data_IF_780851400607
#
_entry.id   IF_780851400607
#
_cell.length_a   1.000
_cell.length_b   1.000
_cell.length_c   1.000
_cell.angle_alpha   90.00
_cell.angle_beta   90.00
_cell.angle_gamma   90.00
#
_symmetry.space_group_name_H-M   'P 1'
#
loop_
_entity.id
_entity.type
_entity.pdbx_description
1 polymer ?
#
# COMPACT_ATOMS: atom_id res chain seq x y z
N UNK A 1 11.56 -24.74 8.94
CA UNK A 1 11.25 -24.00 9.97
C UNK A 1 12.01 -22.52 10.56
N UNK A 2 13.64 -22.94 10.45
CA UNK A 2 14.34 -21.50 10.64
C UNK A 2 14.47 -21.18 9.22
N UNK A 3 14.48 -21.57 7.85
CA UNK A 3 14.91 -21.00 7.00
C UNK A 3 14.11 -20.11 6.59
N UNK A 4 12.48 -20.03 6.53
CA UNK A 4 11.80 -19.92 6.38
C UNK A 4 11.28 -18.45 7.04
N UNK A 5 11.88 -18.09 8.00
CA UNK A 5 12.09 -17.28 8.92
C UNK A 5 12.75 -15.83 8.00
N UNK A 6 13.98 -15.75 7.72
CA UNK A 6 15.04 -15.17 7.26
C UNK A 6 14.78 -14.27 6.41
N UNK A 7 13.59 -14.92 5.49
CA UNK A 7 12.77 -14.10 4.40
C UNK A 7 11.74 -12.76 4.27
N UNK A 8 11.34 -13.21 5.92
CA UNK A 8 10.27 -12.30 6.49
C UNK A 8 10.29 -11.16 6.91
N UNK A 9 11.91 -10.83 7.24
CA UNK A 9 12.51 -9.61 7.88
C UNK A 9 13.11 -9.25 6.64
N UNK A 10 13.61 -9.57 5.28
CA UNK A 10 13.94 -8.88 3.90
C UNK A 10 12.63 -8.53 3.66
N UNK A 11 11.82 -8.77 3.67
CA UNK A 11 10.42 -8.43 3.03
C UNK A 11 9.54 -7.53 3.18
N UNK A 12 10.00 -6.90 4.74
CA UNK A 12 10.10 -6.02 5.90
C UNK A 12 10.77 -5.10 5.98
N UNK A 13 12.02 -5.36 5.46
CA UNK A 13 13.12 -3.89 5.64
C UNK A 13 13.77 -3.98 4.09
N UNK A 14 13.48 -4.13 3.09
CA UNK A 14 13.49 -3.38 1.74
C UNK A 14 12.57 -3.29 0.79
N UNK A 15 12.42 -1.82 0.34
CA UNK A 15 11.85 -1.20 -0.61
C UNK A 15 11.18 -2.52 -1.85
N UNK A 16 10.42 -2.84 -1.62
CA UNK A 16 10.00 -3.93 -3.06
C UNK A 16 9.19 -3.16 -3.91
N UNK A 17 9.31 -1.97 -4.23
CA UNK A 17 9.41 -1.12 -5.30
C UNK A 17 9.92 -0.83 -6.36
N UNK A 18 11.17 -1.58 -6.27
CA UNK A 18 12.48 -1.94 -7.06
C UNK A 18 12.95 -3.37 -7.36
N UNK A 19 11.96 -4.72 -7.09
CA UNK A 19 11.70 -5.21 -8.57
C UNK A 19 12.09 -5.50 -9.69
N UNK A 20 12.80 -6.00 -10.44
CA UNK A 20 12.42 -6.11 -12.40
C UNK A 20 10.68 -6.45 -12.24
N UNK A 21 10.04 -5.69 -13.10
CA UNK A 21 8.95 -4.80 -13.64
C UNK A 21 8.21 -6.38 -13.74
N UNK A 22 7.40 -7.48 -13.01
CA UNK A 22 6.98 -8.64 -13.77
C UNK A 22 5.87 -8.59 -13.94
N UNK A 23 5.24 -9.19 -14.84
CA UNK A 23 3.80 -9.19 -15.52
C UNK A 23 2.87 -9.63 -14.79
N UNK A 24 3.18 -10.14 -13.69
CA UNK A 24 2.16 -10.38 -12.37
C UNK A 24 1.84 -9.48 -11.88
N UNK A 25 2.29 -8.49 -11.43
CA UNK A 25 2.09 -7.35 -10.38
C UNK A 25 0.83 -6.41 -11.22
N UNK A 26 1.02 -6.35 -12.67
CA UNK A 26 0.35 -5.17 -13.17
C UNK A 26 -1.22 -5.20 -12.81
N UNK A 27 -1.03 -6.50 -12.78
CA UNK A 27 -3.08 -6.81 -12.83
C UNK A 27 -3.64 -6.91 -12.06
N UNK A 28 -3.39 -6.68 -10.72
CA UNK A 28 -4.05 -6.62 -9.46
C UNK A 28 -4.16 -5.17 -8.88
N UNK A 29 -2.72 -4.92 -9.13
CA UNK A 29 -2.27 -3.72 -8.35
C UNK A 29 -3.49 -2.33 -8.20
N UNK A 30 -4.06 -1.86 -6.92
CA UNK A 30 -4.60 -1.10 -7.10
C UNK A 30 -3.21 0.43 -7.81
N UNK A 31 -4.30 0.84 -8.60
CA UNK A 31 -3.44 2.15 -9.74
C UNK A 31 -3.83 3.51 -9.54
N UNK A 32 -2.88 4.01 -8.96
CA UNK A 32 -2.72 5.13 -8.35
C UNK A 32 -2.46 6.22 -10.32
N UNK A 33 -3.84 6.40 -10.78
CA UNK A 33 -3.38 7.61 -11.68
C UNK A 33 -2.99 8.86 -11.53
N UNK A 34 -2.57 9.30 -12.00
CA UNK A 34 -1.52 10.76 -11.72
C UNK A 34 -2.75 11.78 -12.33
N UNK A 35 -3.39 12.27 -11.28
CA UNK A 35 -4.49 13.44 -11.76
C UNK A 35 -3.77 14.39 -12.09
N UNK A 36 -3.33 14.86 -13.57
CA UNK A 36 -2.79 16.25 -14.14
C UNK A 36 -3.88 17.27 -13.84
N UNK A 37 -3.46 18.03 -12.88
CA UNK A 37 -4.54 19.40 -12.72
C UNK A 37 -4.06 20.40 -13.68
N UNK A 38 -4.79 20.70 -14.94
CA UNK A 38 -4.41 21.82 -15.12
C UNK A 38 -4.89 23.81 -14.38
N UNK A 39 -3.75 24.33 -13.78
CA UNK A 39 -3.91 25.30 -13.11
C UNK A 39 -5.38 26.01 -13.86
N UNK A 40 -6.31 26.31 -13.31
CA UNK A 40 -7.03 27.40 -13.90
C UNK A 40 -6.75 29.10 -12.26
N UNK A 41 -6.24 29.98 -12.96
CA UNK A 41 -6.21 30.89 -12.24
C UNK A 41 -7.37 31.59 -11.52
N UNK A 42 -7.08 31.16 -10.59
CA UNK A 42 -8.18 32.08 -9.81
C UNK A 42 -8.47 33.54 -9.92
N UNK A 43 -9.48 33.86 -9.65
CA UNK A 43 -9.21 35.60 -9.14
C UNK A 43 -9.90 35.75 -8.30
N UNK A 44 -9.23 36.25 -7.13
CA UNK A 44 -9.46 36.74 -6.15
C UNK A 44 -10.90 37.53 -5.58
N UNK A 45 -11.84 36.66 -4.78
CA UNK A 45 -12.43 38.06 -3.82
C UNK A 45 -13.38 36.84 -2.94
N UNK A 46 -13.27 36.00 -1.97
CA UNK A 46 -14.33 35.72 -0.88
C UNK A 46 -13.81 35.52 0.23
N UNK A 47 -13.84 35.85 1.59
CA UNK A 47 -13.20 36.02 2.68
C UNK A 47 -14.41 35.17 3.73
N UNK A 48 -14.41 33.67 3.65
CA UNK A 48 -15.29 33.02 5.02
C UNK A 48 -15.05 32.05 4.93
N UNK A 49 -14.62 31.75 6.73
CA UNK A 49 -13.99 30.23 6.97
C UNK A 49 -14.98 29.43 7.42
N UNK A 50 -15.47 28.45 6.49
CA UNK A 50 -16.22 27.04 5.97
C UNK A 50 -15.83 26.64 5.11
N UNK A 51 -15.50 25.16 5.85
CA UNK A 51 -15.39 23.90 4.30
C UNK A 51 -14.72 24.02 3.04
N UNK A 52 -13.57 24.56 2.76
CA UNK A 52 -13.22 25.01 1.35
C UNK A 52 -12.43 23.07 0.50
N UNK A 53 -13.15 22.12 0.85
CA UNK A 53 -12.63 20.97 0.67
C UNK A 53 -13.61 20.75 -0.70
N UNK A 54 -14.65 21.20 -0.78
CA UNK A 54 -15.79 20.68 -1.83
C UNK A 54 -15.85 21.98 -3.03
N UNK A 55 -15.27 22.62 -2.99
CA UNK A 55 -14.97 24.07 -3.72
C UNK A 55 -13.93 23.68 -4.43
N UNK A 56 -12.86 23.09 -4.20
CA UNK A 56 -11.44 23.12 -4.98
C UNK A 56 -11.39 22.09 -6.15
N UNK A 57 -12.43 21.29 -6.35
CA UNK A 57 -12.82 19.66 -6.76
C UNK A 57 -13.53 20.08 -8.24
N UNK A 58 -14.40 21.10 -8.20
CA UNK A 58 -14.85 21.21 -9.79
C UNK A 58 -13.88 21.84 -11.01
N UNK A 59 -12.79 22.31 -10.78
CA UNK A 59 -11.74 22.22 -11.50
C UNK A 59 -10.68 21.66 -12.13
N UNK A 60 -11.03 20.22 -12.05
CA UNK A 60 -10.10 19.33 -12.64
C UNK A 60 -10.75 18.86 -14.14
N UNK A 61 -10.21 19.34 -14.95
CA UNK A 61 -10.39 19.16 -16.57
C UNK A 61 -9.42 17.86 -16.99
N UNK A 62 -10.32 16.89 -17.34
CA UNK A 62 -9.89 15.47 -18.48
C UNK A 62 -8.35 15.64 -19.24
N UNK A 63 -7.57 15.28 -18.55
CA UNK A 63 -6.03 15.12 -18.98
C UNK A 63 -6.03 13.44 -19.84
N UNK A 64 -6.11 14.09 -21.71
CA UNK A 64 -5.60 13.13 -22.74
C UNK A 64 -4.01 12.64 -22.60
N UNK A 65 -3.72 11.34 -21.76
CA UNK A 65 -2.15 11.27 -21.99
C UNK A 65 -1.72 10.90 -23.73
N UNK A 66 -1.29 11.47 -24.24
CA UNK A 66 -0.08 11.53 -25.53
C UNK A 66 0.92 10.13 -25.19
N UNK A 67 0.44 9.01 -24.65
CA UNK A 67 2.03 8.30 -24.86
C UNK A 67 1.60 7.08 -26.09
N UNK A 68 2.86 7.24 -27.37
CA UNK A 68 2.87 6.01 -28.35
C UNK A 68 3.48 4.89 -27.61
N UNK A 69 2.16 3.73 -27.24
CA UNK A 69 2.96 2.82 -26.89
C UNK A 69 1.78 1.68 -27.00
N UNK A 70 1.43 0.97 -27.80
CA UNK A 70 0.03 -0.22 -27.59
C UNK A 70 -0.08 -0.97 -26.61
N UNK A 71 -0.52 -0.07 -25.23
CA UNK A 71 -1.32 -1.21 -24.32
C UNK A 71 -2.89 -0.15 -24.19
N UNK A 72 -3.11 -1.61 -23.53
CA UNK A 72 -4.79 -1.34 -23.18
C UNK A 72 -5.21 0.29 -22.82
N UNK A 73 -6.76 0.76 -23.75
CA UNK A 73 -7.08 1.94 -22.92
C UNK A 73 -6.95 2.15 -21.39
N UNK A 74 -6.73 3.16 -20.97
CA UNK A 74 -6.69 3.20 -19.62
C UNK A 74 -8.49 3.46 -19.26
N UNK A 75 -8.69 3.22 -17.69
CA UNK A 75 -10.09 3.53 -17.27
C UNK A 75 -10.52 4.63 -17.41
N UNK A 76 -11.76 4.83 -17.74
CA UNK A 76 -12.18 6.70 -17.30
C UNK A 76 -13.01 6.72 -15.82
N UNK A 77 -13.18 7.71 -15.39
CA UNK A 77 -13.76 7.94 -14.76
C UNK A 77 -13.61 9.45 -13.98
N UNK A 78 -14.45 9.85 -13.07
CA UNK A 78 -14.53 11.47 -12.91
C UNK A 78 -14.00 11.73 -11.65
N UNK A 79 -13.08 13.00 -11.88
CA UNK A 79 -11.98 13.39 -10.76
C UNK A 79 -12.52 13.34 -9.12
N UNK A 80 -14.13 13.47 -8.79
CA UNK A 80 -14.64 13.47 -7.62
C UNK A 80 -14.85 11.68 -7.06
N UNK A 81 -14.44 10.79 -8.01
CA UNK A 81 -14.30 9.47 -7.81
C UNK A 81 -12.93 8.59 -7.07
N UNK A 82 -11.66 9.41 -7.77
CA UNK A 82 -10.82 8.48 -7.42
C UNK A 82 -10.54 8.25 -6.41
N UNK A 83 -10.73 9.16 -4.89
CA UNK A 83 -10.41 8.73 -3.96
C UNK A 83 -11.20 7.33 -3.30
N UNK A 84 -12.23 7.48 -3.70
CA UNK A 84 -12.59 5.96 -2.81
C UNK A 84 -12.68 5.26 -4.26
N UNK A 85 -12.74 5.06 -5.44
CA UNK A 85 -12.38 3.99 -6.52
C UNK A 85 -10.80 3.11 -5.85
N UNK A 86 -9.95 4.42 -5.52
CA UNK A 86 -8.85 3.76 -5.00
C UNK A 86 -8.60 3.08 -3.84
N UNK A 87 -9.30 3.25 -2.85
CA UNK A 87 -9.56 3.01 -1.31
C UNK A 87 -10.62 1.85 -1.53
N UNK A 88 -11.70 1.92 -2.42
CA UNK A 88 -11.77 0.34 -3.06
C UNK A 88 -11.61 -0.66 -3.74
N UNK A 89 -10.28 -0.01 -4.27
CA UNK A 89 -9.39 -1.42 -4.69
C UNK A 89 -8.09 -2.02 -3.75
N UNK A 90 -8.06 -1.19 -2.86
CA UNK A 90 -7.19 -1.63 -1.64
C UNK A 90 -7.85 -2.45 -0.58
N UNK A 91 -9.71 -2.10 -0.25
CA UNK A 91 -10.53 -2.96 0.53
C UNK A 91 -10.99 -3.93 -0.34
N UNK A 92 -10.59 -4.44 -1.70
CA UNK A 92 -11.05 -5.86 -2.43
C UNK A 92 -12.14 -5.85 -2.57
N UNK A 93 -12.86 -4.23 -2.74
CA UNK A 93 -14.47 -4.30 -2.91
C UNK A 93 -14.86 -3.77 -4.70
N UNK A 94 -13.92 -3.24 -5.40
CA UNK A 94 -14.19 -3.41 -6.64
C UNK A 94 -13.19 -4.54 -7.46
N UNK A 95 -13.60 -4.66 -8.32
CA UNK A 95 -13.64 -6.13 -9.02
C UNK A 95 -11.89 -5.75 -9.62
N UNK A 96 -11.03 -6.71 -9.39
CA UNK A 96 -9.79 -6.26 -10.01
C UNK A 96 -9.55 -6.34 -11.75
N UNK A 97 -10.34 -7.16 -12.30
CA UNK A 97 -10.49 -7.96 -13.40
C UNK A 97 -11.68 -6.78 -14.05
N UNK A 98 -12.34 -6.00 -14.07
CA UNK A 98 -13.18 -4.74 -14.25
C UNK A 98 -12.17 -3.66 -14.64
N UNK A 99 -10.83 -3.02 -13.59
CA UNK A 99 -10.51 -2.47 -13.89
C UNK A 99 -9.41 -1.99 -15.06
N UNK A 100 -9.25 -3.39 -16.00
CA UNK A 100 -8.02 -3.12 -16.97
C UNK A 100 -8.49 -3.09 -17.83
N UNK A 101 -9.33 -2.76 -18.28
CA UNK A 101 -10.50 -3.24 -19.85
C UNK A 101 -10.38 -2.16 -20.41
N UNK A 102 -9.87 -0.81 -20.14
CA UNK A 102 -10.69 0.62 -20.68
C UNK A 102 -12.11 0.83 -21.00
N UNK A 103 -12.28 0.63 -19.76
CA UNK A 103 -13.77 1.03 -19.03
C UNK A 103 -14.08 1.97 -18.92
N UNK A 104 -15.40 2.66 -19.67
CA UNK A 104 -16.09 3.82 -18.71
C UNK A 104 -16.59 3.86 -17.84
N UNK A 105 -16.21 4.05 -16.51
CA UNK A 105 -16.95 3.64 -15.46
C UNK A 105 -18.05 4.67 -14.70
N UNK A 106 -18.44 6.14 -15.61
CA UNK A 106 -19.06 7.16 -15.75
C UNK A 106 -20.26 6.20 -16.75
N UNK A 107 -20.36 5.59 -17.01
CA UNK A 107 -21.30 4.84 -18.12
C UNK A 107 -22.33 3.69 -16.58
N UNK A 108 -23.41 3.33 -17.23
CA UNK A 108 -24.27 2.66 -16.25
C UNK A 108 -24.07 1.59 -15.91
N UNK A 109 -24.31 1.12 -14.46
CA UNK A 109 -23.59 -0.34 -14.04
C UNK A 109 -24.49 -1.41 -14.89
N UNK A 110 -23.33 -2.39 -15.17
CA UNK A 110 -23.96 -3.91 -15.74
C UNK A 110 -24.46 -4.61 -14.71
N UNK A 111 -24.53 -5.33 -14.91
CA UNK A 111 -26.16 -6.18 -13.60
C UNK A 111 -25.12 -7.27 -13.17
N UNK A 112 -23.53 -7.44 -13.86
CA UNK A 112 -22.74 -8.43 -13.48
C UNK A 112 -22.00 -8.23 -12.45
N UNK A 113 -21.66 -6.42 -12.70
CA UNK A 113 -20.73 -5.93 -12.24
C UNK A 113 -21.52 -5.45 -10.80
N UNK A 114 -22.47 -4.98 -10.66
CA UNK A 114 -23.49 -5.02 -9.72
C UNK A 114 -23.71 -5.60 -8.35
N UNK A 115 -23.79 -7.35 -9.16
CA UNK A 115 -23.82 -8.84 -8.25
C UNK A 115 -21.96 -8.75 -7.73
N UNK A 116 -21.17 -8.71 -8.44
CA UNK A 116 -19.61 -9.05 -8.02
C UNK A 116 -19.51 -7.28 -7.25
N UNK A 117 -19.54 -6.50 -7.08
CA UNK A 117 -19.57 -5.58 -6.17
C UNK A 117 -20.37 -5.66 -4.62
N UNK A 118 -21.34 -5.77 -4.83
CA UNK A 118 -22.24 -6.60 -3.82
C UNK A 118 -21.53 -7.43 -3.07
N UNK A 119 -20.93 -8.66 -3.83
CA UNK A 119 -20.23 -9.64 -2.93
C UNK A 119 -19.33 -9.68 -2.62
N UNK A 120 -18.34 -8.92 -3.45
CA UNK A 120 -17.12 -8.35 -2.60
C UNK A 120 -17.40 -7.37 -1.52
N UNK A 121 -18.34 -6.80 -1.13
CA UNK A 121 -18.60 -5.71 -0.25
C UNK A 121 -19.20 -6.47 1.12
N UNK A 122 -19.81 -7.78 0.46
CA UNK A 122 -20.48 -8.53 1.23
C UNK A 122 -19.46 -9.31 2.15
N UNK A 123 -18.50 -10.18 1.51
CA UNK A 123 -17.61 -10.89 2.00
C UNK A 123 -16.33 -10.30 2.75
N UNK A 124 -16.25 -8.62 2.56
CA UNK A 124 -15.33 -7.91 3.13
C UNK A 124 -15.79 -8.00 4.79
N UNK A 125 -17.35 -7.59 4.85
CA UNK A 125 -17.41 -7.57 5.96
C UNK A 125 -17.60 -8.87 6.81
N UNK A 126 -18.29 -10.13 6.06
CA UNK A 126 -18.18 -10.89 7.12
C UNK A 126 -16.64 -11.54 7.33
N UNK A 127 -15.91 -11.74 6.43
CA UNK A 127 -14.87 -11.87 7.01
C UNK A 127 -14.07 -11.17 8.13
N UNK A 128 -14.41 -9.97 7.99
CA UNK A 128 -14.43 -8.95 9.62
C UNK A 128 -15.01 -9.37 10.54
N UNK A 129 -15.99 -10.59 10.40
CA UNK A 129 -17.08 -10.90 11.92
C UNK A 129 -18.03 -9.88 11.72
N UNK A 130 -18.50 -9.52 10.70
CA UNK A 130 -19.64 -8.52 11.28
C UNK A 130 -21.42 -9.37 10.07
N UNK A 131 -22.31 -9.51 10.65
CA UNK A 131 -23.27 -9.89 10.04
C UNK A 131 -23.74 -9.31 9.27
N UNK A 132 -23.90 -10.09 7.81
CA UNK A 132 -24.43 -8.92 6.77
C UNK A 132 -25.93 -8.99 6.75
N UNK A 133 -27.15 -8.95 5.85
CA UNK A 133 -28.56 -9.14 5.66
C UNK A 133 -28.77 -10.11 3.96
N UNK A 134 -27.39 -10.67 4.45
CA UNK A 134 -27.62 -11.97 3.09
C UNK A 134 -27.26 -11.55 1.79
N UNK A 135 -27.99 -12.25 0.67
CA UNK A 135 -28.01 -11.55 -0.62
C UNK A 135 -28.47 -10.80 -1.19
N UNK A 136 -28.72 -10.23 -2.15
CA UNK A 136 -29.58 -9.20 -2.55
C UNK A 136 -29.50 -9.48 -4.67
N UNK A 137 -30.83 -9.42 -4.75
CA UNK A 137 -31.31 -9.35 -6.07
C UNK A 137 -31.47 -8.17 -7.02
N UNK A 138 -30.92 -7.49 -7.45
CA UNK A 138 -31.24 -6.66 -8.97
C UNK A 138 -31.81 -6.73 -9.50
N UNK A 139 -32.04 -5.83 -9.84
CA UNK A 139 -33.42 -5.64 -10.88
C UNK A 139 -33.16 -4.31 -12.50
N UNK A 140 -33.70 -3.19 -11.39
CA UNK A 140 -32.94 -2.35 -12.41
C UNK A 140 -32.07 -1.14 -12.33
N UNK A 141 -31.17 -1.50 -11.33
CA UNK A 141 -29.85 -0.86 -10.97
C UNK A 141 -29.98 0.56 -11.03
N UNK A 142 -31.26 1.56 -10.77
CA UNK A 142 -31.40 2.53 -9.95
C UNK A 142 -30.56 3.25 -9.03
N UNK A 143 -30.43 4.26 -8.50
CA UNK A 143 -29.63 4.73 -7.56
C UNK A 143 -30.36 4.33 -6.16
N UNK A 144 -31.92 4.20 -6.61
CA UNK A 144 -32.63 3.71 -4.86
C UNK A 144 -32.48 2.29 -4.75
N UNK A 145 -32.18 1.89 -6.51
CA UNK A 145 -31.90 -0.46 -5.72
C UNK A 145 -30.60 -0.37 -4.78
N UNK A 146 -29.81 0.59 -5.55
CA UNK A 146 -28.70 0.72 -4.66
C UNK A 146 -28.57 0.84 -3.45
N UNK A 147 -29.29 1.90 -3.28
CA UNK A 147 -29.06 2.67 -1.64
C UNK A 147 -29.82 1.32 -0.64
N UNK A 148 -31.12 0.78 -1.60
CA UNK A 148 -31.74 -0.19 -0.73
C UNK A 148 -30.94 -1.61 -0.60
N UNK A 149 -29.86 -1.49 -1.61
CA UNK A 149 -29.06 -2.83 -1.34
C UNK A 149 -27.80 -3.03 -0.55
N UNK A 150 -27.91 -1.51 -0.04
CA UNK A 150 -26.48 -1.21 0.71
C UNK A 150 -27.12 -1.49 2.54
N UNK A 151 -28.80 -0.85 1.96
CA UNK A 151 -29.44 -1.00 3.69
C UNK A 151 -29.47 -2.70 3.80
N UNK A 152 -30.01 -3.41 3.10
CA UNK A 152 -29.97 -4.95 3.07
C UNK A 152 -28.40 -5.62 3.93
N UNK A 153 -27.51 -5.25 2.73
CA UNK A 153 -26.07 -5.68 3.11
C UNK A 153 -25.50 -5.03 4.46
N UNK A 154 -25.95 -4.17 4.49
CA UNK A 154 -25.63 -3.79 6.69
C UNK A 154 -26.60 -4.20 7.34
N UNK A 155 -27.41 -5.31 7.28
CA UNK A 155 -28.43 -5.52 7.99
C UNK A 155 -29.37 -4.62 8.65
N UNK A 156 -29.72 -3.62 7.94
CA UNK A 156 -30.48 -2.56 8.18
C UNK A 156 -32.03 -2.42 7.43
N UNK A 157 -32.95 -2.59 8.63
CA UNK A 157 -34.74 -2.80 8.13
C UNK A 157 -34.70 -1.41 6.44
N UNK A 158 -34.36 -0.48 7.01
CA UNK A 158 -33.95 0.43 5.86
C UNK A 158 -32.91 1.77 6.61
N UNK A 159 -31.99 1.91 5.57
CA UNK A 159 -31.88 3.59 5.76
C UNK A 159 -32.78 4.23 4.90
N UNK A 160 -33.19 5.67 5.88
CA UNK A 160 -33.59 6.81 5.18
C UNK A 160 -32.18 7.14 4.53
N UNK A 161 -32.52 7.76 3.22
CA UNK A 161 -31.85 8.75 2.32
C UNK A 161 -30.84 9.86 2.98
N UNK A 162 -31.41 10.24 4.40
CA UNK A 162 -31.62 11.19 5.15
C UNK A 162 -30.51 10.47 6.20
N UNK A 163 -30.91 9.59 6.84
CA UNK A 163 -29.55 8.66 7.20
C UNK A 163 -27.75 8.37 6.90
N UNK A 164 -28.46 7.69 5.35
CA UNK A 164 -27.39 8.05 4.62
C UNK A 164 -26.51 9.33 3.76
N UNK A 165 -27.01 10.56 4.02
CA UNK A 165 -26.21 11.46 3.90
C UNK A 165 -25.79 12.32 5.05
N UNK A 166 -26.48 11.82 6.11
CA UNK A 166 -25.80 12.61 7.46
C UNK A 166 -24.56 11.32 7.64
N UNK A 167 -24.57 10.18 7.26
CA UNK A 167 -23.60 9.55 7.60
C UNK A 167 -22.54 9.76 6.30
N UNK A 168 -22.43 10.60 5.61
CA UNK A 168 -21.53 10.66 4.29
C UNK A 168 -21.46 9.87 3.29
N UNK A 169 -22.37 8.91 3.48
CA UNK A 169 -22.51 7.99 2.52
C UNK A 169 -23.15 7.79 1.06
N UNK A 170 -23.88 8.75 1.04
CA UNK A 170 -24.60 9.07 -0.55
C UNK A 170 -24.14 10.94 -0.12
N UNK A 171 -24.44 11.34 -1.18
CA UNK A 171 -24.40 12.48 -1.48
C UNK A 171 -25.35 13.66 -2.28
N UNK A 172 -25.84 12.43 -3.02
CA UNK A 172 -26.59 13.12 -3.78
C UNK A 172 -27.91 13.87 -3.50
N UNK A 173 -28.99 14.51 -4.06
CA UNK A 173 -30.16 14.65 -3.98
C UNK A 173 -30.86 14.32 -3.97
N UNK A 174 -31.41 14.01 -3.37
CA UNK A 174 -33.15 13.16 -2.38
C UNK A 174 -34.55 13.22 -3.40
N UNK A 175 -34.12 14.03 -4.68
CA UNK A 175 -35.57 14.02 -5.50
C UNK A 175 -35.44 12.64 -6.14
N UNK A 176 -36.86 12.39 -6.42
CA UNK A 176 -37.65 10.65 -6.89
C UNK A 176 -36.72 10.90 -8.61
N UNK A 177 -36.75 12.29 -9.31
CA UNK A 177 -36.21 11.60 -10.53
C UNK A 177 -34.75 11.35 -10.58
N UNK A 178 -34.15 11.88 -10.10
CA UNK A 178 -32.26 11.59 -9.82
C UNK A 178 -32.15 10.01 -9.16
N UNK A 179 -33.08 9.81 -8.46
CA UNK A 179 -33.02 8.64 -7.78
C UNK A 179 -33.86 7.25 -9.07
N UNK A 180 -34.16 7.28 -9.61
CA UNK A 180 -35.18 6.43 -10.37
C UNK A 180 -34.17 6.55 -11.77
N UNK A 181 -33.28 7.16 -11.86
CA UNK A 181 -32.00 7.16 -12.94
C UNK A 181 -31.41 5.85 -12.93
N UNK A 182 -30.54 5.18 -14.02
CA UNK A 182 -29.61 3.95 -13.52
C UNK A 182 -28.01 4.81 -12.89
N UNK A 183 -27.92 3.67 -12.60
CA UNK A 183 -26.49 4.61 -11.37
C UNK A 183 -25.19 4.22 -12.52
N UNK A 184 -24.32 5.44 -12.33
CA UNK A 184 -23.34 5.10 -13.20
C UNK A 184 -22.31 3.88 -12.15
N UNK A 185 -21.42 3.32 -12.73
CA UNK A 185 -20.52 2.65 -12.37
C UNK A 185 -19.79 3.11 -11.01
N UNK A 186 -18.66 3.86 -11.44
CA UNK A 186 -17.98 4.54 -10.67
C UNK A 186 -19.10 5.45 -8.99
N UNK A 187 -20.13 5.81 -9.27
CA UNK A 187 -21.27 5.86 -8.51
C UNK A 187 -21.20 5.01 -7.41
N UNK A 188 -21.67 3.58 -8.14
CA UNK A 188 -22.05 2.84 -7.45
C UNK A 188 -20.93 2.24 -6.18
N UNK A 189 -20.01 2.23 -6.98
CA UNK A 189 -19.09 1.71 -6.14
C UNK A 189 -18.27 2.42 -4.84
N UNK A 190 -18.58 4.10 -5.24
CA UNK A 190 -18.22 5.00 -4.04
C UNK A 190 -19.22 4.83 -3.25
N UNK A 191 -20.51 4.84 -3.11
CA UNK A 191 -21.44 4.03 -2.17
C UNK A 191 -21.32 3.08 -1.40
N UNK A 192 -21.52 1.60 -2.35
CA UNK A 192 -20.52 0.52 -1.67
C UNK A 192 -19.24 0.49 -0.29
N UNK A 193 -18.23 1.61 -1.02
CA UNK A 193 -17.20 1.91 -0.22
C UNK A 193 -17.27 2.29 1.12
N UNK A 194 -18.22 3.55 0.89
CA UNK A 194 -18.16 4.55 1.85
C UNK A 194 -18.87 4.17 3.24
N UNK A 195 -20.26 2.66 2.67
CA UNK A 195 -20.68 2.63 3.38
C UNK A 195 -20.12 1.21 4.42
N UNK A 196 -19.28 0.58 3.70
CA UNK A 196 -18.49 -0.41 3.98
C UNK A 196 -17.56 -0.34 5.20
N UNK A 197 -16.76 0.97 4.43
CA UNK A 197 -15.65 1.64 4.97
C UNK A 197 -15.93 2.35 6.88
N UNK A 198 -17.61 3.10 6.73
CA UNK A 198 -17.86 3.12 7.57
C UNK A 198 -18.53 2.19 8.84
N UNK A 199 -19.18 1.11 8.19
CA UNK A 199 -19.20 0.13 9.53
C UNK A 199 -18.08 -0.47 9.80
N UNK A 200 -16.88 -0.74 9.17
CA UNK A 200 -15.67 -0.92 9.35
C UNK A 200 -14.89 -0.26 10.67
N UNK A 201 -15.05 1.37 9.86
CA UNK A 201 -14.79 2.07 11.74
C UNK A 201 -15.54 2.09 12.57
N UNK A 202 -17.08 2.48 12.38
CA UNK A 202 -17.87 2.29 13.63
C UNK A 202 -17.34 0.92 14.29
N UNK A 203 -17.24 0.27 14.19
CA UNK A 203 -16.88 -1.42 14.55
C UNK A 203 -15.81 -1.77 15.21
N UNK A 204 -14.72 -0.23 15.02
CA UNK A 204 -13.44 -0.80 15.25
C UNK A 204 -12.94 -1.87 14.34
N UNK A 205 -13.07 -2.53 13.31
CA UNK A 205 -12.90 -3.13 12.32
C UNK A 205 -12.27 -2.60 11.01
N UNK A 206 -10.47 -2.22 11.77
CA UNK A 206 -10.05 -1.21 11.40
C UNK A 206 -8.45 -1.82 11.53
N UNK A 207 -7.09 -1.52 10.51
CA UNK A 207 -5.90 -1.77 11.10
C UNK A 207 -5.13 -0.84 11.88
N UNK A 208 -5.06 -0.37 12.67
CA UNK A 208 -4.61 -0.04 13.55
C UNK A 208 -3.13 0.13 13.44
N UNK A 209 -2.10 -0.60 12.93
CA UNK A 209 -0.67 -0.59 13.05
C UNK A 209 0.01 -0.20 13.75
N UNK A 210 1.87 -0.07 13.74
CA UNK A 210 2.51 0.28 15.30
C UNK A 210 2.75 1.65 14.93
N UNK A 211 1.20 3.23 15.50
CA UNK A 211 1.13 4.24 15.09
C UNK A 211 1.75 4.96 16.46
N UNK A 212 2.55 6.04 16.19
CA UNK A 212 3.19 6.74 17.30
C UNK A 212 3.41 8.02 17.04
N UNK A 213 3.37 9.10 18.07
CA UNK A 213 3.32 10.42 18.41
C UNK A 213 4.30 10.81 19.21
N UNK A 214 5.13 12.12 18.68
CA UNK A 214 5.96 12.87 19.14
C UNK A 214 5.72 14.29 19.12
N UNK A 215 6.41 15.00 20.24
CA UNK A 215 6.14 16.59 20.12
C UNK A 215 7.29 17.19 21.04
N UNK A 216 7.52 18.05 20.34
CA UNK A 216 8.84 18.98 20.67
C UNK A 216 8.04 20.34 20.72
N UNK A 217 7.85 21.17 21.67
CA UNK A 217 7.11 22.83 21.37
C UNK A 217 6.46 23.18 20.28
N UNK A 218 5.53 22.03 20.04
CA UNK A 218 4.89 22.60 19.17
C UNK A 218 4.75 22.12 17.41
N UNK A 219 6.00 21.56 17.11
CA UNK A 219 6.70 20.35 16.54
C UNK A 219 5.70 18.89 16.37
N UNK A 220 5.13 18.53 16.07
CA UNK A 220 4.86 17.10 15.78
C UNK A 220 5.30 16.47 14.72
N UNK A 221 5.59 15.09 15.35
CA UNK A 221 5.27 14.19 14.52
C UNK A 221 4.59 12.74 14.85
N UNK A 222 4.55 12.33 13.38
CA UNK A 222 3.61 11.28 13.57
C UNK A 222 4.44 10.10 12.66
N UNK A 223 4.30 8.93 13.51
CA UNK A 223 4.96 7.87 13.16
C UNK A 223 4.42 6.57 13.14
N UNK A 224 4.51 6.02 11.61
CA UNK A 224 4.01 4.87 11.64
C UNK A 224 4.58 3.35 11.23
N UNK A 225 4.83 2.40 11.79
CA UNK A 225 5.06 1.11 11.07
C UNK A 225 4.73 0.70 9.59
N UNK A 226 5.20 0.46 8.55
CA UNK A 226 4.74 -0.36 7.28
C UNK A 226 5.34 -1.57 7.13
N UNK A 227 4.51 -2.43 5.83
CA UNK A 227 5.31 -3.70 5.78
C UNK A 227 5.03 -3.95 4.05
N UNK A 228 6.02 -3.47 3.59
CA UNK A 228 5.72 -3.96 2.06
C UNK A 228 5.12 -4.28 1.19
N UNK A 229 4.27 -5.81 1.23
CA UNK A 229 3.76 -6.06 1.18
C UNK A 229 2.66 -6.27 1.90
N UNK A 230 1.18 -6.70 1.37
CA UNK A 230 0.23 -6.36 1.75
C UNK A 230 -0.85 -7.42 1.18
N UNK A 231 -2.39 -7.24 1.86
CA UNK A 231 -3.48 -7.68 1.07
C UNK A 231 -4.17 -7.08 1.65
N UNK A 232 -5.32 -7.22 0.86
CA UNK A 232 -6.74 -6.28 1.28
C UNK A 232 -7.61 -5.95 2.29
N UNK A 233 -6.95 -7.96 3.23
CA UNK A 233 -8.09 -7.72 4.25
C UNK A 233 -7.36 -6.69 5.18
N UNK A 234 -6.19 -6.12 5.13
CA UNK A 234 -5.51 -5.12 6.03
C UNK A 234 -6.39 -3.83 5.96
N UNK A 235 -6.93 -3.91 4.62
CA UNK A 235 -7.88 -2.37 4.97
C UNK A 235 -9.51 -2.18 5.45
N UNK A 236 -9.65 -1.71 5.71
CA UNK A 236 -9.59 0.02 5.84
C UNK A 236 -8.01 0.16 6.94
N UNK A 237 -7.56 1.18 7.14
CA UNK A 237 -6.48 1.78 7.65
C UNK A 237 -7.74 2.33 8.53
N UNK A 238 -7.19 2.60 9.95
CA UNK A 238 -7.93 3.35 10.88
C UNK A 238 -7.87 4.78 10.87
N UNK A 239 -9.35 5.55 11.43
CA UNK A 239 -9.52 6.76 10.51
C UNK A 239 -8.62 7.96 11.68
N UNK A 240 -8.08 7.27 12.35
CA UNK A 240 -6.84 7.92 13.28
C UNK A 240 -5.90 8.72 12.46
N UNK A 241 -5.15 7.60 11.87
CA UNK A 241 -3.82 7.53 11.46
C UNK A 241 -4.43 8.39 9.94
N UNK A 242 -5.33 8.13 9.53
CA UNK A 242 -5.83 8.76 7.97
C UNK A 242 -5.72 10.42 8.46
N UNK A 243 -6.18 10.44 9.38
CA UNK A 243 -6.48 12.09 9.71
C UNK A 243 -4.90 12.66 10.74
N UNK A 244 -4.04 11.98 10.70
CA UNK A 244 -2.66 12.24 11.20
C UNK A 244 -2.07 12.80 10.03
N UNK A 245 -2.52 11.89 8.69
CA UNK A 245 -1.12 11.89 7.67
C UNK A 245 -1.84 13.55 7.18
N UNK A 246 -3.23 13.53 7.03
CA UNK A 246 -4.28 14.33 6.32
C UNK A 246 -4.07 15.86 6.86
N UNK A 247 -3.31 15.74 8.27
CA UNK A 247 -3.56 17.10 9.43
C UNK A 247 -1.64 17.24 9.00
N UNK A 248 -0.73 16.55 8.25
CA UNK A 248 0.51 16.85 8.20
C UNK A 248 1.03 17.58 7.09
N UNK A 249 1.77 18.68 7.25
CA UNK A 249 2.64 19.56 6.39
C UNK A 249 3.20 18.37 5.08
N UNK A 250 3.82 17.34 5.51
CA UNK A 250 4.14 16.82 4.86
C UNK A 250 4.65 15.13 5.21
N UNK A 251 4.39 13.99 4.52
CA UNK A 251 4.94 12.76 4.34
C UNK A 251 6.37 12.18 3.80
N UNK A 252 7.04 11.78 4.97
CA UNK A 252 8.33 11.19 5.13
C UNK A 252 8.76 9.56 4.52
N UNK A 253 9.13 9.56 3.90
CA UNK A 253 9.15 7.94 3.29
C UNK A 253 11.12 7.53 3.77
N UNK A 254 11.43 6.18 3.86
CA UNK A 254 12.42 5.59 4.01
C UNK A 254 13.08 6.36 2.60
N UNK A 255 12.36 6.34 1.42
CA UNK A 255 12.99 7.15 0.25
C UNK A 255 11.50 7.55 -0.39
N UNK A 256 11.83 8.01 -1.31
CA UNK A 256 11.03 8.29 -2.24
C UNK A 256 10.77 7.77 -3.84
N UNK A 257 10.10 7.00 -3.98
CA UNK A 257 9.86 6.09 -4.87
C UNK A 257 9.12 6.76 -6.14
N UNK A 258 8.81 8.03 -6.01
CA UNK A 258 7.93 8.92 -7.24
C UNK A 258 8.93 9.28 -7.87
N UNK A 259 10.36 9.75 -7.23
CA UNK A 259 11.43 10.00 -8.16
C UNK A 259 11.79 9.41 -9.38
N UNK A 260 11.09 9.13 -10.43
CA UNK A 260 11.74 8.79 -11.58
C UNK A 260 12.61 8.29 -12.17
N UNK A 261 13.49 9.46 -12.04
CA UNK A 261 14.95 9.71 -12.35
C UNK A 261 15.76 8.49 -11.45
N UNK A 262 15.41 9.16 -10.35
CA UNK A 262 16.44 8.10 -8.65
C UNK A 262 16.00 7.02 -8.91
N UNK A 263 14.37 6.47 -9.47
CA UNK A 263 14.34 5.12 -9.24
C UNK A 263 15.03 4.71 -10.70
N UNK A 264 14.95 5.02 -11.58
CA UNK A 264 16.07 4.77 -12.65
C UNK A 264 17.18 4.37 -12.83
N UNK A 265 18.26 4.81 -11.98
CA UNK A 265 19.68 5.16 -11.17
C UNK A 265 19.67 3.54 -10.45
N UNK A 266 18.08 3.37 -9.82
CA UNK A 266 18.52 2.29 -8.70
C UNK A 266 18.15 1.56 -9.14
N UNK A 267 17.59 1.05 -10.08
CA UNK A 267 17.39 -0.10 -11.61
C UNK A 267 18.75 -0.64 -11.70
N UNK A 268 18.89 0.47 -12.48
CA UNK A 268 20.86 0.17 -13.25
C UNK A 268 21.02 -0.83 -12.65
N UNK A 269 21.14 -0.69 -10.77
CA UNK A 269 21.82 -1.31 -9.98
C UNK A 269 22.00 -3.00 -9.86
N UNK A 270 20.36 -3.02 -10.19
CA UNK A 270 20.08 -4.60 -10.14
C UNK A 270 20.66 -5.63 -11.28
N UNK A 271 21.63 -4.60 -12.14
CA UNK A 271 22.14 -5.70 -13.27
C UNK A 271 23.64 -5.54 -13.26
N UNK A 272 24.37 -6.27 -13.24
CA UNK A 272 26.36 -6.90 -14.01
C UNK A 272 26.41 -5.38 -15.07
N UNK A 273 28.05 -5.27 -14.24
CA UNK A 273 28.02 -3.66 -15.30
C UNK A 273 29.09 -3.86 -16.02
N UNK A 274 30.18 -5.04 -15.44
CA UNK A 274 31.25 -5.35 -15.80
C UNK A 274 31.65 -6.65 -16.41
N UNK A 275 30.97 -7.39 -17.16
CA UNK A 275 30.65 -8.34 -18.42
C UNK A 275 30.70 -9.20 -17.44
N UNK A 276 30.55 -9.79 -15.93
CA UNK A 276 30.25 -10.90 -14.92
C UNK A 276 28.79 -11.07 -15.49
N UNK A 277 28.21 -12.57 -14.93
CA UNK A 277 27.03 -12.39 -14.74
C UNK A 277 26.62 -13.08 -13.69
N UNK A 278 25.22 -13.52 -13.44
CA UNK A 278 24.35 -13.89 -11.95
C UNK A 278 25.18 -15.72 -12.21
N UNK A 279 25.37 -16.36 -12.93
CA UNK A 279 25.95 -17.98 -13.05
C UNK A 279 27.43 -17.83 -12.47
N UNK A 280 27.96 -17.00 -12.72
CA UNK A 280 29.65 -16.66 -12.25
C UNK A 280 29.28 -16.94 -10.70
N UNK A 281 28.21 -16.15 -10.39
CA UNK A 281 28.33 -16.03 -8.69
C UNK A 281 27.79 -17.31 -8.01
N UNK A 282 26.80 -17.37 -8.59
CA UNK A 282 25.88 -18.82 -7.98
C UNK A 282 26.58 -20.11 -8.36
N UNK A 283 27.20 -20.29 -9.54
CA UNK A 283 27.78 -22.15 -9.89
C UNK A 283 26.67 -22.53 -10.92
N UNK A 284 26.78 -23.23 -11.92
CA UNK A 284 25.91 -24.39 -12.30
C UNK A 284 24.59 -24.78 -11.86
N UNK A 285 24.90 -25.14 -10.47
CA UNK A 285 23.78 -26.06 -9.83
C UNK A 285 22.67 -25.28 -9.49
N UNK A 286 23.29 -24.14 -8.52
CA UNK A 286 22.13 -23.26 -8.04
C UNK A 286 21.13 -21.99 -8.95
N UNK A 287 22.25 -21.99 -9.82
CA UNK A 287 21.85 -21.18 -11.39
C UNK A 287 20.47 -21.78 -11.80
N UNK A 288 20.58 -23.01 -12.22
CA UNK A 288 19.70 -24.06 -12.69
C UNK A 288 18.67 -24.13 -12.27
N UNK A 289 18.23 -24.17 -10.45
CA UNK A 289 17.23 -24.07 -9.55
C UNK A 289 17.01 -22.21 -10.00
N UNK A 290 17.66 -21.57 -9.57
CA UNK A 290 17.04 -20.15 -9.31
C UNK A 290 16.36 -20.29 -11.06
N UNK A 291 17.15 -20.77 -12.09
CA UNK A 291 15.67 -20.37 -13.84
C UNK A 291 14.95 -21.43 -13.29
N UNK A 292 14.46 -22.10 -12.31
CA UNK A 292 13.51 -23.10 -12.72
C UNK A 292 12.27 -22.01 -11.90
N UNK A 293 12.82 -21.47 -10.86
CA UNK A 293 11.87 -20.72 -10.11
C UNK A 293 11.03 -19.84 -11.03
N UNK A 294 12.50 -18.70 -11.13
CA UNK A 294 12.43 -17.70 -12.08
C UNK A 294 11.13 -17.47 -13.74
N UNK A 295 10.80 -19.01 -14.17
CA UNK A 295 9.74 -18.72 -14.92
C UNK A 295 8.37 -18.77 -14.71
N UNK A 296 8.39 -18.80 -13.33
CA UNK A 296 6.76 -18.47 -13.02
C UNK A 296 6.86 -17.05 -12.71
N UNK A 297 8.00 -16.44 -12.94
CA UNK A 297 7.32 -14.84 -12.74
C UNK A 297 7.64 -14.39 -14.09
N UNK A 298 7.44 -15.27 -15.54
CA UNK A 298 7.54 -14.70 -16.68
C UNK A 298 9.21 -14.21 -17.45
N UNK A 299 10.38 -14.60 -16.41
CA UNK A 299 11.56 -14.01 -16.59
C UNK A 299 11.83 -14.74 -17.90
N UNK A 300 12.70 -14.50 -18.22
CA UNK A 300 13.36 -15.45 -19.72
C UNK A 300 14.72 -15.37 -18.97
N UNK A 301 15.39 -16.69 -19.36
CA UNK A 301 17.04 -16.63 -19.25
C UNK A 301 17.74 -15.57 -19.43
N UNK A 302 17.64 -14.89 -20.76
CA UNK A 302 18.90 -13.81 -20.93
C UNK A 302 18.46 -12.06 -20.36
N UNK A 303 17.08 -12.34 -18.90
CA UNK A 303 17.42 -11.18 -17.99
C UNK A 303 17.73 -11.82 -17.14
N UNK A 304 17.35 -12.83 -16.44
CA UNK A 304 17.85 -13.26 -15.03
C UNK A 304 19.17 -13.48 -14.83
N UNK A 305 20.13 -13.91 -16.09
CA UNK A 305 21.52 -14.30 -16.04
C UNK A 305 22.40 -12.53 -16.06
N UNK A 306 21.63 -11.26 -16.24
CA UNK A 306 21.90 -10.11 -16.01
C UNK A 306 22.12 -9.49 -14.50
N UNK A 307 20.94 -10.65 -13.84
CA UNK A 307 20.87 -10.05 -12.60
C UNK A 307 21.96 -10.09 -11.60
N UNK A 308 21.85 -9.19 -10.85
CA UNK A 308 23.20 -9.41 -9.42
C UNK A 308 22.01 -10.20 -8.37
N UNK A 309 23.03 -10.99 -7.76
CA UNK A 309 22.80 -11.69 -6.25
C UNK A 309 21.57 -11.11 -5.71
N UNK A 310 21.32 -9.98 -5.56
CA UNK A 310 20.85 -9.31 -4.41
C UNK A 310 19.35 -8.76 -4.95
N UNK A 311 19.29 -8.44 -6.36
CA UNK A 311 18.03 -8.72 -6.92
C UNK A 311 17.05 -9.64 -7.23
N UNK A 312 18.22 -10.48 -7.58
CA UNK A 312 17.62 -12.13 -7.48
C UNK A 312 17.00 -12.78 -6.46
N UNK A 313 17.57 -12.42 -5.02
CA UNK A 313 16.91 -12.95 -3.54
C UNK A 313 15.79 -12.40 -3.43
N UNK A 314 15.64 -10.52 -3.46
CA UNK A 314 14.56 -9.87 -3.58
C UNK A 314 13.41 -10.64 -4.00
N UNK A 315 13.82 -11.12 -5.56
CA UNK A 315 12.70 -11.38 -6.02
C UNK A 315 11.93 -12.41 -6.21
N UNK A 316 12.87 -13.59 -5.95
CA UNK A 316 12.67 -14.94 -5.12
C UNK A 316 12.05 -14.83 -3.79
N UNK A 317 12.12 -13.59 -3.05
CA UNK A 317 11.13 -13.53 -1.56
C UNK A 317 9.87 -12.80 -2.56
N UNK A 318 9.51 -13.24 -3.06
CA UNK A 318 7.75 -12.94 -3.43
C UNK A 318 7.36 -14.16 -4.09
N UNK A 319 5.91 -14.54 -3.88
CA UNK A 319 5.22 -14.92 -4.59
C UNK A 319 4.94 -14.48 -5.79
N UNK A 320 4.74 -14.98 -7.29
CA UNK A 320 4.31 -14.88 -8.64
C UNK A 320 2.61 -15.00 -8.83
N UNK A 321 2.54 -15.65 -7.37
CA UNK A 321 0.82 -15.93 -7.80
C UNK A 321 -0.13 -14.44 -7.45
N UNK A 322 -1.30 -14.52 -8.27
CA UNK A 322 -1.82 -14.01 -8.24
C UNK A 322 -2.41 -13.44 -6.44
N UNK A 323 -2.83 -14.37 -6.00
CA UNK A 323 -3.51 -14.54 -4.51
C UNK A 323 -2.53 -14.39 -3.64
N UNK A 324 -1.28 -14.41 -3.22
CA UNK A 324 -0.13 -13.69 -3.09
C UNK A 324 -0.40 -12.43 -2.24
N UNK A 325 0.57 -12.05 -0.96
CA UNK A 325 0.80 -10.80 -0.53
C UNK A 325 1.50 -10.02 -1.41
N UNK A 326 1.36 -8.94 -2.40
CA UNK A 326 1.91 -8.07 -3.22
C UNK A 326 2.65 -6.62 -2.32
N UNK A 327 3.29 -6.25 -3.68
CA UNK A 327 3.50 -4.94 -2.90
C UNK A 327 3.02 -3.84 -2.83
N UNK A 328 2.14 -4.22 -4.30
CA UNK A 328 0.94 -3.17 -4.89
C UNK A 328 -0.27 -2.91 -3.85
N UNK A 329 -0.22 -4.06 -2.63
CA UNK A 329 -0.93 -3.91 -1.49
C UNK A 329 -0.16 -3.36 -0.27
N UNK A 330 0.97 -2.71 -0.59
CA UNK A 330 2.19 -2.94 0.95
C UNK A 330 1.40 -1.36 1.30
N UNK A 331 1.74 -1.31 2.31
CA UNK A 331 1.25 0.31 3.11
C UNK A 331 1.70 1.06 2.75
N UNK A 332 3.22 1.39 2.42
CA UNK A 332 3.86 1.97 1.58
C UNK A 332 3.11 2.57 0.21
N UNK A 333 2.47 1.74 -0.73
CA UNK A 333 2.07 1.78 -1.83
C UNK A 333 0.24 2.53 -1.73
N UNK A 334 -0.24 2.09 -0.41
CA UNK A 334 -1.30 2.99 0.01
C UNK A 334 -1.36 4.46 0.71
N UNK A 335 0.28 4.62 1.27
CA UNK A 335 0.05 5.95 1.81
C UNK A 335 0.57 7.01 0.57
N UNK A 336 1.67 6.58 -0.41
CA UNK A 336 1.95 7.30 -1.51
C UNK A 336 0.62 7.60 -2.29
N UNK A 337 0.02 6.46 -3.05
CA UNK A 337 -1.73 6.75 -3.30
C UNK A 337 -2.36 7.88 -2.56
N UNK A 338 -2.35 7.86 -1.20
CA UNK A 338 -3.03 8.44 -0.34
C UNK A 338 -2.35 10.19 -0.57
N UNK A 339 -0.80 10.09 -0.56
CA UNK A 339 -0.09 11.77 -0.71
C UNK A 339 -0.38 12.20 -1.80
N UNK A 340 -0.24 11.53 -2.94
CA UNK A 340 -0.35 12.09 -4.05
C UNK A 340 -1.73 12.23 -4.29
N UNK A 341 -2.61 11.60 -4.49
CA UNK A 341 -4.32 12.00 -4.02
C UNK A 341 -4.65 13.32 -3.72
N UNK A 342 -3.91 13.76 -2.24
CA UNK A 342 -3.83 14.49 -1.49
C UNK A 342 -2.95 15.64 -1.51
N UNK A 343 -2.72 15.88 -2.50
CA UNK A 343 -1.39 16.69 -2.89
C UNK A 343 -0.39 16.91 -1.60
N UNK A 344 0.00 15.86 -0.85
CA UNK A 344 0.51 15.96 0.63
C UNK A 344 2.08 15.94 -0.02
N UNK A 345 2.89 16.73 -0.24
CA UNK A 345 4.28 16.58 -0.42
C UNK A 345 5.26 15.05 0.17
N UNK A 346 5.79 14.61 -0.90
CA UNK A 346 6.62 13.17 -0.47
C UNK A 346 8.14 13.44 0.07
N UNK A 347 8.68 13.17 0.96
CA UNK A 347 10.11 13.39 1.26
C UNK A 347 10.46 12.29 1.45
N UNK A 348 11.74 12.19 1.90
CA UNK A 348 13.01 10.49 1.89
C UNK A 348 13.73 10.98 3.39
N UNK A 349 13.61 10.13 4.10
CA UNK A 349 14.79 9.97 5.71
C UNK A 349 16.32 9.49 5.23
N UNK A 350 15.65 8.81 3.78
CA UNK A 350 17.15 8.33 3.06
C UNK A 350 17.03 8.64 1.82
N UNK A 351 18.45 8.14 1.00
CA UNK A 351 18.51 8.47 -0.38
C UNK A 351 18.06 7.19 -0.89
N UNK A 352 17.66 6.76 -2.18
CA UNK A 352 17.85 5.72 -2.78
C UNK A 352 18.98 5.14 -3.41
N UNK A 353 19.81 6.14 -3.56
CA UNK A 353 21.42 5.66 -4.10
C UNK A 353 22.01 5.26 -2.11
N UNK A 354 21.64 5.97 -1.41
CA UNK A 354 22.15 5.28 0.09
C UNK A 354 21.49 3.53 0.50
N UNK A 355 20.69 3.80 -0.22
CA UNK A 355 19.78 2.24 0.16
C UNK A 355 20.58 1.06 -1.26
N UNK A 356 20.56 1.99 -2.53
CA UNK A 356 20.78 1.22 -3.52
C UNK A 356 22.46 0.21 -2.90
N UNK A 357 22.69 1.51 -2.61
CA UNK A 357 25.00 0.88 -2.24
C UNK A 357 24.54 0.38 -0.95
N UNK A 358 24.05 0.43 0.02
CA UNK A 358 23.51 -0.66 1.10
C UNK A 358 23.47 -2.08 0.52
N UNK A 359 22.42 -2.10 -0.16
CA UNK A 359 22.05 -3.31 -0.55
C UNK A 359 22.84 -4.13 -1.90
N UNK A 360 23.50 -3.25 -2.72
CA UNK A 360 24.53 -3.38 -3.62
C UNK A 360 25.82 -4.34 -3.44
N UNK A 361 26.14 -3.43 -2.10
CA UNK A 361 27.76 -4.00 -1.52
C UNK A 361 27.24 -5.03 -0.71
N UNK A 362 26.43 -5.33 0.02
CA UNK A 362 26.63 -5.99 1.10
C UNK A 362 26.91 -7.60 0.83
N UNK A 363 27.05 -8.33 1.52
CA UNK A 363 28.54 -9.54 1.81
C UNK A 363 27.74 -10.61 0.63
N UNK A 364 28.44 -11.28 -0.57
CA UNK A 364 28.09 -11.66 -1.86
C UNK A 364 27.87 -13.12 -1.02
N UNK A 365 28.62 -13.20 -0.60
CA UNK A 365 28.85 -15.01 0.14
C UNK A 365 27.64 -14.98 1.10
N UNK A 366 26.97 -14.28 1.94
CA UNK A 366 25.78 -14.53 2.59
C UNK A 366 24.52 -14.02 1.45
N UNK A 367 24.20 -13.52 0.66
CA UNK A 367 23.22 -13.36 -0.54
C UNK A 367 23.25 -14.90 -1.16
N UNK A 368 24.30 -15.14 -1.40
CA UNK A 368 24.96 -16.68 -1.74
C UNK A 368 24.12 -17.71 -1.29
N UNK A 369 23.76 -17.73 0.20
CA UNK A 369 23.61 -18.71 1.15
C UNK A 369 22.30 -18.63 1.15
N UNK A 370 22.10 -17.12 0.97
CA UNK A 370 20.58 -17.08 1.41
C UNK A 370 19.33 -17.40 0.06
N UNK A 371 20.20 -17.38 -1.24
CA UNK A 371 19.24 -17.34 -2.02
C UNK A 371 18.95 -19.29 -2.48
N UNK A 372 20.22 -19.47 -1.79
CA UNK A 372 19.98 -21.24 -1.71
C UNK A 372 18.83 -21.85 -0.59
N UNK A 373 19.01 -21.27 0.54
CA UNK A 373 18.09 -21.15 1.42
C UNK A 373 16.62 -20.78 0.87
N UNK A 374 16.42 -19.94 0.32
CA UNK A 374 15.22 -19.75 -0.29
C UNK A 374 14.69 -20.36 -1.45
N UNK A 375 15.30 -20.84 -2.19
CA UNK A 375 15.60 -21.57 -3.25
C UNK A 375 14.85 -23.30 -2.94
N UNK A 376 15.62 -23.63 -2.17
CA UNK A 376 15.12 -24.64 -1.19
C UNK A 376 13.72 -24.83 -0.78
N UNK A 377 13.56 -24.22 0.20
CA UNK A 377 12.23 -23.71 0.45
C UNK A 377 11.84 -23.52 -0.53
N UNK A 378 11.64 -23.08 -1.84
CA UNK A 378 10.38 -22.77 -2.88
C UNK A 378 10.17 -24.23 -3.22
N UNK A 379 11.28 -24.71 -3.45
CA UNK A 379 11.08 -26.22 -4.32
C UNK A 379 10.77 -27.40 -3.24
N UNK A 380 10.74 -27.53 -1.86
CA UNK A 380 10.27 -27.99 -0.40
C UNK A 380 8.74 -27.91 -0.93
N UNK A 381 8.39 -26.45 -0.49
CA UNK A 381 6.83 -26.34 0.23
C UNK A 381 6.49 -25.16 -0.88
N UNK A 382 6.51 -24.96 -2.02
CA UNK A 382 6.26 -23.37 -2.66
C UNK A 382 6.27 -22.33 -1.43
N UNK A 383 5.61 -21.40 -2.36
CA UNK A 383 5.82 -20.06 -1.32
C UNK A 383 4.82 -20.36 -0.05
N UNK A 384 4.02 -22.01 0.91
CA UNK A 384 3.28 -21.65 1.28
C UNK A 384 3.70 -21.14 3.09
N UNK A 385 4.70 -21.52 2.96
CA UNK A 385 5.64 -21.00 4.39
C UNK A 385 5.92 -19.41 4.62
N UNK A 386 6.18 -19.17 3.12
CA UNK A 386 6.52 -17.62 2.96
C UNK A 386 5.62 -17.01 3.06
N UNK A 387 4.34 -16.75 2.50
CA UNK A 387 3.11 -16.70 2.81
C UNK A 387 2.40 -16.60 4.24
N UNK A 388 2.44 -18.02 5.09
CA UNK A 388 2.18 -18.14 6.16
C UNK A 388 3.03 -17.00 7.18
N UNK A 389 4.17 -16.79 6.76
CA UNK A 389 5.18 -16.18 7.50
C UNK A 389 4.50 -14.09 7.08
N UNK A 390 4.30 -14.01 6.19
CA UNK A 390 3.97 -12.27 5.81
C UNK A 390 2.85 -12.00 6.23
N UNK A 391 1.62 -13.14 6.49
CA UNK A 391 0.25 -13.26 7.00
C UNK A 391 0.48 -12.84 8.49
N UNK A 392 1.51 -13.31 8.98
CA UNK A 392 1.33 -13.40 10.57
C UNK A 392 1.62 -12.05 10.64
N UNK A 393 3.02 -11.35 9.92
CA UNK A 393 3.17 -9.94 10.23
C UNK A 393 1.90 -8.90 9.90
N UNK A 394 1.37 -9.22 8.84
CA UNK A 394 0.39 -8.49 8.11
C UNK A 394 -1.13 -8.35 9.89
N UNK A 395 -0.96 -9.84 10.01
CA UNK A 395 -2.23 -9.90 11.05
C UNK A 395 -1.29 -9.25 12.67
N UNK A 396 -0.22 -8.96 13.02
CA UNK A 396 0.20 -8.25 14.07
C UNK A 396 0.03 -6.94 14.31
N UNK A 397 0.41 -6.41 12.23
CA UNK A 397 0.70 -5.28 12.05
C UNK A 397 -1.27 -4.63 12.29
N UNK A 398 -1.92 -5.16 11.71
CA UNK A 398 -3.14 -4.80 11.81
C UNK A 398 -4.29 -4.58 12.63
N UNK A 399 -3.73 -5.90 13.99
CA UNK A 399 -4.46 -5.52 14.99
C UNK A 399 -3.57 -4.83 16.28
N UNK A 400 -2.46 -4.08 15.53
CA UNK A 400 -1.71 -3.22 16.68
C UNK A 400 -0.60 -4.29 17.63
N UNK A 401 -0.62 -5.42 17.43
CA UNK A 401 0.28 -6.34 18.52
C UNK A 401 1.14 -6.14 18.36
N UNK A 402 1.84 -4.86 18.74
CA UNK A 402 3.60 -5.13 19.29
C UNK A 402 4.31 -6.22 20.05
N UNK A 403 3.68 -6.82 20.96
CA UNK A 403 4.44 -8.16 21.10
C UNK A 403 4.61 -9.02 20.47
N UNK A 404 3.76 -9.48 19.52
CA UNK A 404 3.52 -10.03 18.60
C UNK A 404 4.17 -9.73 17.56
N UNK A 405 4.36 -8.97 16.78
CA UNK A 405 5.38 -8.17 15.82
C UNK A 405 6.96 -8.78 16.52
N UNK A 406 6.95 -8.00 18.07
CA UNK A 406 8.18 -8.42 18.22
C UNK A 406 8.84 -9.61 18.50
N UNK A 407 8.32 -10.24 19.02
CA UNK A 407 8.29 -11.82 19.15
C UNK A 407 8.07 -12.40 17.22
N UNK A 408 7.91 -12.02 16.39
CA UNK A 408 8.43 -12.55 15.09
C UNK A 408 9.85 -11.46 14.59
N UNK A 409 10.03 -10.30 14.71
CA UNK A 409 11.57 -9.56 14.25
C UNK A 409 12.52 -10.27 15.13
N UNK A 410 11.97 -11.04 16.28
CA UNK A 410 13.38 -11.21 17.42
C UNK A 410 13.51 -12.38 17.25
N UNK A 411 13.03 -13.20 16.60
CA UNK A 411 13.53 -14.69 16.29
C UNK A 411 14.68 -14.70 15.21
N UNK A 412 15.56 -15.62 16.06
CA UNK A 412 16.71 -15.92 15.19
C UNK A 412 16.93 -16.65 13.86
N UNK A 413 17.52 -15.64 12.98
CA UNK A 413 17.76 -16.79 11.99
C UNK A 413 18.77 -17.00 11.98
N UNK A 414 19.53 -17.70 10.31
CA UNK A 414 21.05 -18.00 10.01
C UNK A 414 21.70 -16.97 10.29
N UNK A 415 22.64 -16.92 10.18
CA UNK A 415 24.10 -16.02 10.02
C UNK A 415 23.61 -15.33 9.06
N UNK A 416 24.26 -15.70 7.84
CA UNK A 416 23.72 -14.40 6.37
C UNK A 416 22.57 -13.64 7.49
N UNK A 417 21.39 -14.24 7.77
CA UNK A 417 20.22 -13.21 7.64
C UNK A 417 20.60 -12.56 8.73
N UNK A 418 20.72 -12.83 9.85
CA UNK A 418 21.39 -11.98 11.11
C UNK A 418 22.39 -10.67 10.50
N UNK A 419 23.28 -11.05 9.95
CA UNK A 419 24.21 -10.53 9.46
C UNK A 419 23.46 -8.93 8.18
N UNK A 420 22.65 -9.78 7.19
CA UNK A 420 21.67 -9.16 6.20
C UNK A 420 20.79 -7.86 7.41
N UNK A 421 19.97 -8.44 8.51
CA UNK A 421 19.03 -7.42 9.34
C UNK A 421 19.87 -6.55 10.13
N UNK A 422 21.13 -7.01 10.68
CA UNK A 422 21.77 -5.79 11.18
C UNK A 422 22.22 -4.91 10.02
N UNK A 423 22.99 -5.21 9.11
CA UNK A 423 22.91 -3.73 8.17
C UNK A 423 21.92 -3.25 7.68
N UNK A 424 20.75 -3.65 8.02
CA UNK A 424 19.86 -3.29 7.31
C UNK A 424 18.73 -2.02 8.54
N UNK A 425 19.57 -2.13 9.74
CA UNK A 425 18.67 -1.74 10.91
C UNK A 425 19.72 -0.77 11.82
N UNK A 426 20.38 -1.38 12.56
CA UNK A 426 21.41 -0.26 13.62
C UNK A 426 21.87 1.16 13.44
N UNK A 427 22.17 1.21 12.23
CA UNK A 427 23.16 2.44 11.58
C UNK A 427 22.05 3.01 11.01
N UNK A 428 20.81 2.75 10.39
CA UNK A 428 19.72 3.48 9.72
C UNK A 428 18.68 3.79 10.92
N UNK A 429 18.52 3.48 11.85
CA UNK A 429 17.60 3.43 13.07
C UNK A 429 17.99 4.86 13.68
N UNK A 430 19.20 4.51 13.66
CA UNK A 430 20.53 5.98 14.04
C UNK A 430 20.40 7.12 13.66
N UNK A 431 20.56 7.61 11.80
CA UNK A 431 20.59 8.09 11.46
C UNK A 431 18.95 8.98 10.75
N UNK A 432 17.94 8.03 11.16
CA UNK A 432 16.36 8.13 11.32
C UNK A 432 16.35 9.00 12.32
N UNK A 433 16.23 8.48 13.40
CA UNK A 433 16.10 9.55 14.36
C UNK A 433 17.13 10.42 14.71
N UNK A 434 18.20 10.58 14.12
CA UNK A 434 19.18 12.12 13.99
C UNK A 434 18.12 13.29 13.06
N UNK A 435 17.38 12.48 12.07
CA UNK A 435 16.59 13.37 11.36
C UNK A 435 15.30 13.85 11.93
N UNK A 436 15.20 13.22 12.72
CA UNK A 436 13.76 13.01 13.56
C UNK A 436 13.79 14.30 14.20
N UNK A 437 14.82 14.15 15.36
CA UNK A 437 15.32 15.21 16.03
C UNK A 437 15.33 16.18 15.28
N UNK A 438 16.24 16.37 14.55
CA UNK A 438 16.43 17.70 13.82
C UNK A 438 15.01 18.15 13.34
N UNK A 439 13.80 17.58 12.62
CA UNK A 439 12.75 18.09 12.42
C UNK A 439 12.13 18.60 14.05
N UNK A 440 12.07 17.66 15.00
CA UNK A 440 11.52 18.00 15.97
C UNK A 440 12.20 19.42 16.84
N UNK A 441 13.10 20.25 16.66
CA UNK A 441 13.97 21.00 16.81
C UNK A 441 13.49 21.84 15.84
N UNK A 442 13.13 21.86 15.13
CA UNK A 442 12.81 22.85 13.57
C UNK A 442 12.55 24.08 14.21
N UNK A 443 12.92 25.30 13.37
CA UNK A 443 11.87 26.96 14.00
C UNK A 443 10.82 26.76 13.43
N UNK A 444 9.29 27.08 14.46
CA UNK A 444 8.08 27.44 13.93
C UNK A 444 7.26 26.13 14.38
N UNK A 445 5.89 25.80 13.45
CA UNK A 445 5.26 24.50 14.59
C UNK A 445 5.17 23.82 12.58
N UNK A 446 5.69 22.42 12.77
CA UNK A 446 5.55 21.60 11.54
C UNK A 446 4.89 20.31 12.11
N UNK A 447 4.04 20.01 11.40
CA UNK A 447 3.64 18.83 11.39
C UNK A 447 3.83 17.75 10.33
N UNK A 448 4.60 16.58 10.84
CA UNK A 448 4.91 15.84 9.81
C UNK A 448 4.75 14.23 10.10
N UNK A 449 4.40 13.86 8.99
CA UNK A 449 4.23 12.08 8.88
C UNK A 449 5.07 11.19 8.25
N UNK A 450 5.45 10.25 9.04
CA UNK A 450 6.33 9.80 8.70
C UNK A 450 6.20 8.08 8.85
N UNK A 451 6.49 7.75 7.56
CA UNK A 451 6.25 6.07 7.11
C UNK A 451 7.50 4.98 7.19
N UNK A 452 7.85 4.63 7.80
CA UNK A 452 8.90 3.52 7.71
C UNK A 452 8.16 2.28 8.35
N UNK A 453 9.31 1.06 7.93
CA UNK A 453 9.73 -0.45 8.18
C UNK A 453 9.07 -0.80 9.21
N UNK A 454 8.45 -1.63 9.74
CA UNK A 454 7.94 -1.62 11.35
C UNK A 454 8.91 -2.21 12.06
N UNK A 455 9.90 -2.71 11.33
CA UNK A 455 11.09 -2.96 12.39
C UNK A 455 12.15 -1.82 12.56
N UNK A 456 12.15 -1.07 12.07
CA UNK A 456 12.39 0.45 12.49
C UNK A 456 12.08 1.55 13.37
N UNK A 457 10.21 0.79 14.09
CA UNK A 457 9.66 1.14 15.37
C UNK A 457 9.74 -0.06 16.21
N UNK A 458 9.21 -0.98 15.77
CA UNK A 458 8.62 -1.91 17.42
C UNK A 458 9.81 -2.41 18.11
N UNK A 459 11.03 -2.70 17.71
CA UNK A 459 12.18 -3.36 18.64
C UNK A 459 12.52 -2.05 19.68
N UNK A 460 12.62 -2.26 21.16
CA UNK A 460 13.10 -1.21 21.40
C UNK A 460 14.00 -0.12 21.44
N UNK A 461 15.15 -0.83 20.96
CA UNK A 461 16.05 -0.31 20.51
C UNK A 461 16.32 0.02 18.70
N UNK A 462 15.34 0.48 18.35
CA UNK A 462 14.64 1.05 17.16
C UNK A 462 14.34 2.40 17.07
N UNK A 463 14.21 3.06 16.37
CA UNK A 463 13.80 4.78 16.27
C UNK A 463 13.32 5.45 17.34
N UNK A 464 12.08 4.37 17.67
CA UNK A 464 11.80 5.03 18.83
C UNK A 464 12.18 4.97 20.14
N UNK A 465 12.94 3.66 20.78
CA UNK A 465 13.82 3.67 21.50
C UNK A 465 14.87 4.80 21.33
N UNK A 466 15.59 5.23 21.03
CA UNK A 466 16.71 6.33 20.52
C UNK A 466 15.81 7.36 20.83
N UNK A 467 14.71 7.90 20.13
CA UNK A 467 14.02 9.23 20.74
C UNK A 467 13.85 9.40 22.00
N UNK A 468 13.54 8.39 22.68
CA UNK A 468 13.36 8.21 24.71
C UNK A 468 14.68 8.36 24.78
N UNK A 469 15.39 7.61 24.65
CA UNK A 469 16.59 7.79 24.80
C UNK A 469 17.71 9.06 24.65
N UNK A 470 16.81 9.93 23.70
CA UNK A 470 17.38 11.43 23.42
C UNK A 470 16.50 12.50 24.11
N UNK A 471 15.48 11.97 25.26
CA UNK A 471 14.54 12.59 26.19
C UNK A 471 13.25 13.12 25.71
N UNK A 472 12.83 12.39 24.23
CA UNK A 472 11.66 12.87 24.03
C UNK A 472 10.23 11.78 24.43
N UNK A 473 9.46 12.25 24.43
CA UNK A 473 8.25 11.13 24.61
C UNK A 473 7.48 10.74 23.74
N UNK A 474 7.46 9.73 23.72
CA UNK A 474 7.40 8.64 22.45
C UNK A 474 5.72 7.89 22.76
N UNK A 475 4.50 8.58 22.43
CA UNK A 475 3.35 8.34 23.07
C UNK A 475 3.27 6.60 21.67
N UNK A 476 2.75 5.64 22.39
CA UNK A 476 1.89 4.96 21.68
C UNK A 476 0.55 4.86 21.32
N UNK A 477 -0.51 5.32 20.06
CA UNK A 477 -1.64 5.73 19.94
C UNK A 477 -2.78 5.12 19.49
#
# INVERSE_FOLDING_TARGET
MKKIKNLLLSLGLIPLLISPTLAADEKLAPQVVEIKVEEVKANSEDKNPQNTLDKKIEEAHEVKSKSDSKKNPSPSYSAWAVKDLSDAQFMGILPAKTFYEGRDFRKAVALEDARETYKLSKDKLEKSGLKTGGDFAFKDLSRLEVLNSISKLLNKNAFDIKDLRDSKIFLGPADEKYLKEKIPFQEMICLYKRAVNKVLQDEGKTSKGFFYEVNNKGNKIYMLGSIHVGRDWIYPIDEEILNALKSSDKLFMEIDTTNKKEAKKMEEKLYYKDGKNLKDDLGDELYARVLRIFKGFGLTEDKLIKLKPWAVYNTLSLDPRLDAPKASFGVESYFVAMSLLNKIEIGELESMEFQANLLANFDQDAYIKMIESVTSEIERNGYKNINEGVDKMLLAWSAGDRDKMKKILSRPGDEASEKFNEALLSERDKKMAQKIDAMLKKDGKNTYFILVGSAHLVPENSVTGILKNMGYEVIEK
#
